data_IF_781526324699
#
_entry.id   IF_781526324699
#
_cell.length_a   1.000
_cell.length_b   1.000
_cell.length_c   1.000
_cell.angle_alpha   90.00
_cell.angle_beta   90.00
_cell.angle_gamma   90.00
#
_symmetry.space_group_name_H-M   'P 1'
#
loop_
_entity.id
_entity.type
_entity.pdbx_description
1 polymer ?
#
# COMPACT_ATOMS: atom_id res chain seq x y z
N UNK A 1 36.34 27.54 62.27
CA UNK A 1 36.37 26.73 60.62
C UNK A 1 35.65 27.80 59.94
N UNK A 2 36.09 28.53 59.43
CA UNK A 2 35.77 28.92 58.22
C UNK A 2 34.77 28.27 56.71
N UNK A 3 34.07 28.60 56.97
CA UNK A 3 32.82 28.07 55.31
C UNK A 3 34.01 29.07 54.45
N UNK A 4 34.34 28.51 53.19
CA UNK A 4 34.65 29.00 52.12
C UNK A 4 33.12 28.93 51.47
N UNK A 5 33.39 30.27 50.89
CA UNK A 5 31.93 30.74 50.08
C UNK A 5 31.73 30.26 48.63
N UNK A 6 31.20 29.05 48.44
CA UNK A 6 30.84 28.21 47.57
C UNK A 6 31.33 28.70 46.41
N UNK A 7 31.93 28.41 45.58
CA UNK A 7 32.40 28.06 44.18
C UNK A 7 31.48 27.46 43.16
N UNK A 8 30.26 27.26 43.62
CA UNK A 8 29.13 27.29 42.67
C UNK A 8 28.91 27.89 41.50
N UNK A 9 28.24 27.21 40.88
CA UNK A 9 27.76 27.99 39.26
C UNK A 9 26.81 28.71 39.23
N UNK A 10 26.12 28.71 40.45
CA UNK A 10 25.10 29.81 40.98
C UNK A 10 25.85 30.91 41.26
N UNK A 11 26.93 30.68 42.31
CA UNK A 11 27.59 31.90 42.77
C UNK A 11 28.50 32.72 41.41
N UNK A 12 29.03 31.95 40.84
CA UNK A 12 29.93 32.59 39.55
C UNK A 12 28.85 32.99 38.88
N UNK A 13 27.56 32.12 37.97
CA UNK A 13 26.56 33.58 37.13
C UNK A 13 25.86 34.74 38.25
N UNK A 14 26.25 34.79 39.28
CA UNK A 14 25.56 35.63 40.15
C UNK A 14 26.45 37.39 39.74
N UNK A 15 27.52 36.69 39.65
CA UNK A 15 28.94 37.74 39.76
C UNK A 15 29.23 37.76 38.06
N UNK A 16 28.73 37.46 37.38
CA UNK A 16 29.20 37.16 35.46
C UNK A 16 27.90 37.78 34.99
N UNK A 17 27.09 38.60 35.42
CA UNK A 17 25.90 38.97 34.79
C UNK A 17 26.09 39.27 32.95
N UNK A 18 27.04 40.00 32.25
CA UNK A 18 27.22 39.60 31.10
C UNK A 18 26.87 38.19 30.42
N UNK A 19 27.83 37.45 31.18
CA UNK A 19 27.94 35.67 30.72
C UNK A 19 26.45 35.21 31.08
N UNK A 20 25.83 35.71 32.29
CA UNK A 20 24.29 35.40 32.44
C UNK A 20 23.42 35.33 31.24
N UNK A 21 23.46 36.81 31.01
CA UNK A 21 22.66 37.39 30.41
C UNK A 21 22.98 36.83 28.77
N UNK A 22 24.00 36.76 28.24
CA UNK A 22 24.40 36.03 27.10
C UNK A 22 23.60 34.28 26.65
N UNK A 23 24.05 33.78 27.68
CA UNK A 23 23.40 32.52 27.59
C UNK A 23 21.92 32.57 27.84
N UNK A 24 21.40 32.96 28.58
CA UNK A 24 19.61 33.21 28.46
C UNK A 24 19.42 33.33 26.94
N UNK A 25 19.84 34.77 26.34
CA UNK A 25 19.71 35.19 24.70
C UNK A 25 20.02 33.55 23.82
N UNK A 26 20.89 33.40 23.51
CA UNK A 26 21.43 31.81 23.37
C UNK A 26 20.20 31.04 23.59
N UNK A 27 19.76 30.40 24.89
CA UNK A 27 18.38 29.49 24.98
C UNK A 27 17.54 30.14 24.58
N UNK A 28 16.72 31.48 24.63
CA UNK A 28 15.77 32.12 23.92
C UNK A 28 15.54 31.83 22.42
N UNK A 29 16.80 32.16 22.03
CA UNK A 29 17.08 32.33 20.32
C UNK A 29 16.76 30.33 19.87
N UNK A 30 17.69 29.72 20.58
CA UNK A 30 17.64 28.38 20.31
C UNK A 30 16.23 27.58 20.67
N UNK A 31 15.36 27.63 21.98
CA UNK A 31 14.42 27.75 21.97
C UNK A 31 13.59 28.25 20.84
N UNK A 32 12.93 29.20 20.55
CA UNK A 32 12.21 29.84 19.05
C UNK A 32 12.50 29.33 17.88
N UNK A 33 13.84 28.89 17.77
CA UNK A 33 14.48 27.90 16.63
C UNK A 33 13.86 26.30 16.43
N UNK A 34 14.57 25.97 17.40
CA UNK A 34 13.48 24.77 17.98
C UNK A 34 11.87 24.59 17.81
N UNK A 35 11.25 25.63 18.78
CA UNK A 35 9.77 25.95 17.77
C UNK A 35 9.34 25.96 17.09
N UNK A 36 10.25 26.38 15.74
CA UNK A 36 9.91 26.65 14.38
C UNK A 36 10.36 25.44 13.96
N UNK A 37 11.50 24.31 13.89
CA UNK A 37 11.94 23.66 13.14
C UNK A 37 11.49 21.98 13.46
N UNK A 38 10.99 22.14 14.73
CA UNK A 38 10.68 20.70 15.40
C UNK A 38 9.15 19.83 14.64
N UNK A 39 9.55 18.51 14.77
CA UNK A 39 8.38 18.23 13.54
C UNK A 39 7.38 17.62 14.68
N UNK A 40 6.27 18.12 14.16
CA UNK A 40 5.15 17.71 15.01
C UNK A 40 4.19 16.06 14.92
N UNK A 41 4.71 15.45 15.73
CA UNK A 41 3.66 14.03 15.52
C UNK A 41 2.82 13.64 16.76
N UNK A 42 1.52 13.83 16.54
CA UNK A 42 0.62 13.38 18.03
C UNK A 42 0.58 11.76 18.22
N UNK A 43 1.13 11.17 17.93
CA UNK A 43 1.43 9.71 17.96
C UNK A 43 2.49 9.06 17.89
N UNK A 44 3.59 8.75 18.98
CA UNK A 44 5.08 8.37 18.42
C UNK A 44 5.53 7.35 17.56
N UNK A 45 6.03 7.48 16.81
CA UNK A 45 6.53 6.73 15.65
C UNK A 45 7.18 5.56 16.58
N UNK A 46 6.08 4.38 16.04
CA UNK A 46 5.82 3.17 16.40
C UNK A 46 6.23 2.20 15.47
N UNK A 47 7.26 1.19 15.27
CA UNK A 47 7.20 0.69 14.25
C UNK A 47 5.84 -0.77 14.90
N UNK A 48 4.99 -1.20 13.88
CA UNK A 48 4.05 -2.82 14.29
C UNK A 48 5.36 -3.90 14.41
N UNK A 49 4.88 -4.60 15.75
CA UNK A 49 5.94 -6.12 15.97
C UNK A 49 4.79 -7.06 14.99
N UNK A 50 4.49 -6.80 14.13
CA UNK A 50 3.56 -7.69 13.13
C UNK A 50 4.05 -7.94 11.51
N UNK A 51 4.03 -9.52 11.45
CA UNK A 51 3.97 -10.14 10.18
C UNK A 51 2.83 -10.82 9.92
N UNK A 52 2.53 -10.42 8.36
CA UNK A 52 1.12 -11.15 7.52
C UNK A 52 1.66 -11.85 7.00
N UNK A 53 0.89 -12.93 6.52
CA UNK A 53 1.04 -13.87 5.29
C UNK A 53 0.15 -14.14 5.03
N UNK A 54 -0.02 -13.79 3.73
CA UNK A 54 -1.29 -14.24 2.77
C UNK A 54 -1.72 -15.00 1.98
N UNK A 55 -2.24 -15.95 1.63
CA UNK A 55 -2.08 -17.40 0.82
C UNK A 55 -3.22 -17.35 0.35
N UNK A 56 -3.74 -17.22 -1.03
CA UNK A 56 -4.71 -17.77 -2.03
C UNK A 56 -4.84 -18.98 -2.34
N UNK A 57 -6.08 -19.93 -2.46
CA UNK A 57 -6.16 -21.32 -2.51
C UNK A 57 -7.88 -21.16 -2.97
N UNK A 58 -7.97 -20.58 -4.46
CA UNK A 58 -9.47 -20.45 -5.22
C UNK A 58 -10.23 -21.76 -4.90
N UNK A 59 -11.52 -21.48 -5.07
CA UNK A 59 -12.18 -22.63 -4.80
C UNK A 59 -12.18 -23.57 -3.83
N UNK A 60 -11.04 -23.04 -2.61
CA UNK A 60 -11.22 -24.02 -1.72
C UNK A 60 -12.09 -23.50 -0.16
N UNK A 61 -12.86 -24.92 0.14
CA UNK A 61 -13.79 -24.25 1.32
C UNK A 61 -12.80 -24.00 2.64
N UNK A 62 -13.52 -22.84 3.40
CA UNK A 62 -12.36 -22.12 4.50
C UNK A 62 -11.68 -23.97 5.47
N UNK A 63 -12.78 -24.92 5.64
CA UNK A 63 -12.07 -25.87 6.20
C UNK A 63 -10.83 -26.40 5.62
N UNK A 64 -10.87 -26.58 4.12
CA UNK A 64 -10.12 -27.16 3.43
C UNK A 64 -8.70 -26.01 3.84
N UNK A 65 -8.94 -24.69 3.69
CA UNK A 65 -8.06 -23.55 3.90
C UNK A 65 -7.30 -23.48 4.55
N UNK A 66 -8.01 -23.94 6.20
CA UNK A 66 -7.54 -24.37 7.58
C UNK A 66 -6.76 -25.70 7.28
N UNK A 67 -6.71 -26.96 6.86
CA UNK A 67 -6.13 -28.08 6.57
C UNK A 67 -4.67 -27.93 6.21
N UNK A 68 -4.70 -27.61 5.06
CA UNK A 68 -4.34 -27.81 4.07
C UNK A 68 -2.84 -26.24 3.37
N UNK A 69 -3.34 -25.56 4.05
CA UNK A 69 -2.41 -23.71 4.04
C UNK A 69 -2.21 -23.50 5.19
N UNK A 70 -3.65 -23.49 6.56
CA UNK A 70 -2.89 -22.67 7.33
C UNK A 70 -1.78 -23.57 8.58
N UNK A 71 -2.49 -24.74 8.72
CA UNK A 71 -2.04 -25.86 9.34
C UNK A 71 -0.31 -25.79 9.34
N UNK A 72 0.24 -26.13 8.17
CA UNK A 72 1.92 -26.15 7.90
C UNK A 72 2.19 -25.13 7.96
N UNK A 73 1.31 -23.86 7.57
CA UNK A 73 2.11 -22.61 8.09
C UNK A 73 2.28 -22.26 9.27
N UNK A 74 1.49 -22.27 10.38
CA UNK A 74 1.45 -22.76 11.47
C UNK A 74 2.62 -23.29 12.53
N UNK A 75 2.35 -24.84 12.08
CA UNK A 75 3.45 -25.84 12.05
C UNK A 75 4.86 -25.40 11.69
N UNK A 76 5.53 -24.42 10.07
CA UNK A 76 6.63 -24.20 10.07
C UNK A 76 7.18 -23.22 10.80
N UNK A 77 6.27 -22.05 11.27
CA UNK A 77 6.89 -20.91 12.25
C UNK A 77 6.76 -20.99 13.69
N UNK A 78 5.94 -21.94 14.23
CA UNK A 78 5.85 -22.63 15.53
C UNK A 78 7.30 -22.34 16.37
N UNK A 79 8.07 -23.00 15.42
CA UNK A 79 9.67 -23.40 15.91
C UNK A 79 10.60 -22.10 16.23
N UNK A 80 10.19 -20.89 16.25
CA UNK A 80 10.82 -19.62 15.66
C UNK A 80 10.59 -18.60 17.19
N UNK A 81 12.24 -18.69 17.77
CA UNK A 81 11.79 -17.90 18.52
C UNK A 81 11.54 -15.98 18.26
N UNK A 82 11.25 -15.77 19.25
CA UNK A 82 10.67 -14.12 19.21
C UNK A 82 8.91 -13.82 18.87
N UNK A 83 8.15 -14.86 18.64
CA UNK A 83 6.75 -15.36 18.34
C UNK A 83 6.22 -15.02 19.25
N UNK A 84 5.33 -13.78 19.45
CA UNK A 84 4.40 -13.77 21.24
C UNK A 84 3.06 -14.38 21.02
N UNK A 85 2.36 -14.19 19.58
CA UNK A 85 0.53 -14.63 19.46
C UNK A 85 0.73 -14.80 18.58
N UNK A 86 0.26 -15.99 17.56
CA UNK A 86 -0.33 -16.19 16.05
C UNK A 86 -1.89 -16.44 16.17
N UNK A 87 -2.05 -15.72 14.67
CA UNK A 87 -4.02 -15.48 14.63
C UNK A 87 -3.93 -16.22 13.36
N UNK A 88 -4.47 -17.32 13.27
CA UNK A 88 -4.85 -17.72 12.10
C UNK A 88 -6.40 -17.47 10.87
N UNK A 89 -6.65 -16.65 10.05
CA UNK A 89 -7.88 -16.78 10.13
C UNK A 89 -8.55 -17.33 8.33
N UNK A 90 -9.24 -18.33 8.21
CA UNK A 90 -9.41 -18.91 6.46
C UNK A 90 -11.09 -18.43 6.19
N UNK A 91 -10.76 -17.98 4.81
CA UNK A 91 -12.26 -17.93 4.38
C UNK A 91 -12.01 -18.57 3.04
N UNK A 92 -13.49 -18.66 2.62
CA UNK A 92 -13.60 -19.31 1.30
C UNK A 92 -12.30 -18.85 0.14
N UNK A 93 -11.23 -19.63 -0.18
CA UNK A 93 -10.42 -19.11 -1.51
C UNK A 93 -9.37 -18.81 -0.67
N UNK A 94 -8.80 -18.27 0.29
CA UNK A 94 -8.30 -17.59 0.54
C UNK A 94 -7.76 -17.64 2.61
N UNK A 95 -6.40 -17.71 2.94
CA UNK A 95 -6.53 -17.81 4.08
C UNK A 95 -5.09 -16.70 4.45
N UNK A 96 -5.52 -16.36 5.81
CA UNK A 96 -4.01 -15.01 6.66
C UNK A 96 -4.03 -15.69 7.76
N UNK A 97 -2.35 -15.88 7.81
CA UNK A 97 -1.89 -15.54 8.99
C UNK A 97 -1.41 -14.48 9.62
N UNK A 98 -1.96 -13.71 10.98
CA UNK A 98 -1.18 -12.82 11.44
C UNK A 98 -0.21 -13.14 12.46
N UNK A 99 0.95 -12.77 12.42
CA UNK A 99 2.30 -13.34 13.62
C UNK A 99 2.59 -11.98 14.13
N UNK A 100 2.01 -12.21 15.97
CA UNK A 100 2.72 -10.89 16.18
C UNK A 100 4.08 -11.47 17.03
N UNK A 101 5.18 -10.37 17.15
CA UNK A 101 6.36 -10.55 17.33
C UNK A 101 6.75 -9.81 19.03
N UNK A 102 7.22 -10.60 19.49
CA UNK A 102 8.08 -9.85 20.99
C UNK A 102 8.51 -8.37 20.96
N UNK A 103 7.89 -7.74 21.40
CA UNK A 103 8.81 -5.96 21.62
C UNK A 103 10.31 -5.99 21.65
N UNK A 104 10.77 -5.48 20.81
CA UNK A 104 12.16 -5.16 21.37
C UNK A 104 13.20 -6.13 20.37
N UNK A 105 12.27 -7.58 20.04
CA UNK A 105 13.02 -8.22 18.62
C UNK A 105 13.67 -7.75 17.55
N UNK A 106 14.61 -8.58 16.71
CA UNK A 106 15.08 -7.59 15.16
C UNK A 106 13.52 -8.59 14.26
N UNK A 107 12.85 -7.32 14.39
CA UNK A 107 11.65 -7.52 13.43
C UNK A 107 12.12 -8.06 12.04
N UNK A 108 13.20 -7.62 11.14
CA UNK A 108 13.87 -7.91 9.93
C UNK A 108 14.31 -9.46 9.82
N UNK A 109 15.36 -9.22 11.16
CA UNK A 109 15.75 -10.73 11.04
C UNK A 109 14.46 -12.14 11.49
N UNK A 110 13.70 -11.50 12.49
CA UNK A 110 12.28 -12.41 12.31
C UNK A 110 11.47 -12.61 10.82
N UNK A 111 11.48 -11.37 10.17
CA UNK A 111 10.75 -11.50 9.30
C UNK A 111 11.08 -12.51 8.27
N UNK A 112 12.60 -12.50 7.95
CA UNK A 112 13.67 -13.26 7.33
C UNK A 112 13.33 -15.04 7.44
N UNK A 113 13.32 -14.95 9.04
CA UNK A 113 13.38 -16.36 9.33
C UNK A 113 12.24 -17.03 9.36
N UNK A 114 10.92 -16.09 9.25
CA UNK A 114 9.69 -16.93 9.11
C UNK A 114 9.07 -16.61 7.41
N UNK A 115 10.11 -16.03 6.96
CA UNK A 115 9.81 -16.06 5.12
C UNK A 115 10.31 -17.17 4.57
N UNK A 116 11.71 -17.78 5.30
CA UNK A 116 12.23 -18.85 5.03
C UNK A 116 11.20 -20.11 5.52
N UNK A 117 11.30 -20.50 6.17
CA UNK A 117 10.34 -21.22 7.30
C UNK A 117 9.29 -21.70 6.08
N UNK A 118 8.31 -20.31 6.03
CA UNK A 118 7.03 -20.44 4.84
C UNK A 118 7.28 -20.86 3.26
N UNK A 119 8.49 -20.26 2.86
CA UNK A 119 9.17 -20.89 2.12
C UNK A 119 9.89 -22.46 1.52
N UNK A 120 10.09 -23.43 2.35
CA UNK A 120 10.57 -24.44 2.51
C UNK A 120 8.97 -25.51 3.13
N UNK A 121 8.08 -25.05 3.05
CA UNK A 121 7.20 -25.77 3.00
C UNK A 121 6.72 -26.34 1.23
N UNK A 122 6.32 -27.87 1.05
CA UNK A 122 6.00 -28.74 0.46
C UNK A 122 4.86 -29.15 0.13
N UNK A 123 4.11 -29.03 1.07
CA UNK A 123 3.06 -29.52 1.71
C UNK A 123 1.46 -28.64 0.89
N UNK A 124 1.71 -28.04 0.58
CA UNK A 124 0.53 -26.72 0.02
C UNK A 124 0.22 -27.90 -1.14
N UNK A 125 -1.51 -27.88 -1.31
CA UNK A 125 -1.94 -28.23 -2.49
C UNK A 125 -1.41 -27.67 -4.12
N UNK A 126 -1.50 -28.06 -4.86
CA UNK A 126 -1.14 -27.82 -6.25
C UNK A 126 -1.35 -26.36 -6.82
N UNK A 127 -3.09 -26.30 -6.28
CA UNK A 127 -3.48 -25.02 -6.86
C UNK A 127 -3.53 -23.79 -5.78
N UNK A 128 -3.10 -23.91 -4.99
CA UNK A 128 -2.35 -22.62 -4.10
C UNK A 128 -1.48 -21.85 -4.84
N UNK A 129 -1.90 -20.64 -4.50
CA UNK A 129 -0.72 -19.57 -5.04
C UNK A 129 0.25 -19.88 -3.98
N UNK A 130 1.39 -18.82 -4.49
CA UNK A 130 2.32 -18.18 -3.24
C UNK A 130 2.21 -17.45 -2.33
N UNK A 131 2.83 -17.87 -1.18
CA UNK A 131 2.81 -17.21 0.24
C UNK A 131 2.85 -15.62 -0.49
N UNK A 132 2.30 -14.73 0.55
CA UNK A 132 3.02 -13.21 0.17
C UNK A 132 3.37 -13.57 1.98
N UNK A 133 4.52 -12.89 2.11
CA UNK A 133 5.11 -12.74 3.72
C UNK A 133 5.19 -11.44 3.29
N UNK A 134 4.54 -10.61 4.28
CA UNK A 134 5.11 -8.89 4.26
C UNK A 134 5.07 -8.73 5.83
N UNK A 135 6.14 -7.37 5.98
CA UNK A 135 6.47 -6.93 7.05
C UNK A 135 5.18 -5.37 7.44
N UNK A 136 4.34 -5.58 8.40
CA UNK A 136 2.95 -4.83 8.80
C UNK A 136 4.10 -3.12 8.54
N UNK A 137 3.54 -2.93 7.72
CA UNK A 137 4.34 -1.19 8.26
C UNK A 137 2.61 -0.59 9.04
N UNK A 138 3.13 0.23 10.58
CA UNK A 138 2.35 1.51 10.73
C UNK A 138 1.94 2.69 9.17
N UNK A 139 0.34 2.27 8.44
CA UNK A 139 0.26 3.18 7.91
C UNK A 139 -0.75 4.03 8.70
N UNK A 140 -0.81 5.64 9.03
CA UNK A 140 -1.42 6.45 9.46
C UNK A 140 -2.40 7.12 7.72
N UNK A 141 -3.79 6.70 8.12
CA UNK A 141 -4.18 8.06 7.16
C UNK A 141 -4.37 9.56 7.12
N UNK A 142 -3.81 10.18 6.75
CA UNK A 142 -4.45 11.26 6.42
C UNK A 142 -5.24 11.93 6.31
N UNK A 143 -5.38 11.79 4.92
CA UNK A 143 -6.91 12.37 4.47
C UNK A 143 -7.88 11.27 3.71
N UNK A 144 -9.15 10.99 3.91
CA UNK A 144 -10.24 10.55 2.84
C UNK A 144 -10.50 11.46 1.85
N UNK A 145 -10.46 11.07 0.33
CA UNK A 145 -11.38 11.94 -0.42
C UNK A 145 -12.43 11.15 -1.07
N UNK A 146 -13.74 11.50 -0.86
CA UNK A 146 -14.74 10.79 -1.58
C UNK A 146 -14.94 11.42 -2.79
N UNK A 147 -14.90 10.91 -4.22
CA UNK A 147 -15.56 11.23 -5.67
C UNK A 147 -16.56 10.50 -5.38
N UNK A 148 -17.51 11.23 -6.18
CA UNK A 148 -18.91 10.70 -6.30
C UNK A 148 -19.49 11.46 -7.58
N UNK A 149 -20.45 10.94 -8.55
CA UNK A 149 -21.35 11.83 -9.06
C UNK A 149 -22.28 11.19 -9.64
N UNK A 150 -23.25 11.19 -10.53
CA UNK A 150 -24.17 10.59 -11.11
C UNK A 150 -23.61 10.47 -12.64
N UNK A 151 -22.43 9.44 -12.55
CA UNK A 151 -22.40 8.98 -13.83
C UNK A 151 -21.87 7.26 -13.35
N UNK A 152 -21.23 6.77 -14.59
CA UNK A 152 -21.11 5.35 -14.70
C UNK A 152 -19.83 5.01 -13.29
N UNK A 153 -20.02 4.07 -12.51
CA UNK A 153 -18.83 3.62 -11.56
C UNK A 153 -17.70 3.60 -12.34
N UNK A 154 -17.56 2.56 -13.46
CA UNK A 154 -16.48 2.62 -14.45
C UNK A 154 -15.64 3.91 -14.60
N UNK A 155 -16.71 5.08 -14.92
CA UNK A 155 -15.74 6.61 -15.45
C UNK A 155 -15.29 6.76 -14.19
N UNK A 156 -16.41 6.97 -12.75
CA UNK A 156 -15.65 7.13 -11.55
C UNK A 156 -14.64 6.43 -11.20
N UNK A 157 -14.32 5.39 -11.61
CA UNK A 157 -12.80 4.83 -10.93
C UNK A 157 -11.66 5.16 -12.08
N UNK A 158 -11.94 4.89 -13.01
CA UNK A 158 -11.03 5.95 -14.11
C UNK A 158 -10.33 7.08 -13.91
N UNK A 159 -11.12 7.78 -13.07
CA UNK A 159 -11.12 9.05 -12.56
C UNK A 159 -10.06 9.12 -11.28
N UNK A 160 -10.84 8.35 -10.21
CA UNK A 160 -9.89 8.10 -9.29
C UNK A 160 -8.52 7.43 -9.16
N UNK A 161 -8.79 6.70 -10.56
CA UNK A 161 -7.31 5.96 -10.63
C UNK A 161 -5.92 7.04 -11.17
N UNK A 162 -6.73 7.85 -12.51
CA UNK A 162 -5.84 8.78 -12.75
C UNK A 162 -5.17 9.80 -11.33
N UNK A 163 -6.32 10.19 -10.54
CA UNK A 163 -5.99 10.97 -9.28
C UNK A 163 -4.98 10.69 -8.76
N UNK A 164 -5.41 9.34 -8.19
CA UNK A 164 -4.18 8.28 -7.46
C UNK A 164 -2.83 8.59 -7.69
N UNK A 165 -3.10 8.71 -9.18
CA UNK A 165 -1.48 8.49 -10.38
C UNK A 165 -0.87 10.19 -10.07
N UNK A 166 -1.51 11.40 -10.28
CA UNK A 166 -1.81 12.40 -9.83
C UNK A 166 -0.87 12.64 -8.26
N UNK A 167 -1.54 12.23 -7.32
CA UNK A 167 -1.15 12.53 -6.00
C UNK A 167 -0.19 11.37 -5.91
N UNK A 168 0.73 10.52 -6.34
CA UNK A 168 1.85 9.19 -5.89
C UNK A 168 2.95 9.79 -6.99
N UNK A 169 2.11 10.83 -7.83
CA UNK A 169 3.35 12.04 -8.75
C UNK A 169 4.05 12.98 -7.83
N UNK A 170 3.07 13.54 -6.59
CA UNK A 170 3.73 14.32 -6.07
C UNK A 170 4.75 13.80 -4.86
N UNK A 171 6.20 14.20 -4.64
CA UNK A 171 7.03 14.00 -3.63
C UNK A 171 7.04 13.80 -2.31
N UNK A 172 5.69 14.58 -1.64
CA UNK A 172 5.14 14.18 -0.50
C UNK A 172 4.36 13.18 -0.34
N UNK A 173 3.71 12.83 -1.31
CA UNK A 173 2.55 12.17 -0.67
C UNK A 173 3.47 10.52 -1.60
N UNK A 174 3.35 9.14 -0.65
CA UNK A 174 4.26 7.95 -1.01
C UNK A 174 2.87 7.30 -1.41
N UNK A 175 2.06 7.23 -1.07
CA UNK A 175 0.84 5.44 -0.59
C UNK A 175 -0.60 6.41 -1.16
N UNK A 176 -1.27 6.42 -1.49
CA UNK A 176 -2.43 6.35 -2.25
C UNK A 176 -3.46 5.04 -2.37
N UNK A 177 -4.58 4.21 -2.05
CA UNK A 177 -5.45 3.22 -1.99
C UNK A 177 -6.52 3.96 -2.60
N UNK A 178 -7.16 3.04 -3.32
CA UNK A 178 -8.60 3.23 -3.45
C UNK A 178 -9.34 2.14 -2.85
N UNK A 179 -10.59 2.88 -2.37
CA UNK A 179 -11.41 1.85 -1.00
C UNK A 179 -12.58 1.63 -1.51
N UNK A 180 -13.00 0.00 -1.54
CA UNK A 180 -14.51 -0.27 -1.95
C UNK A 180 -14.46 0.21 -3.64
N UNK A 181 -13.84 -0.60 -3.88
CA UNK A 181 -13.87 -0.28 -5.91
C UNK A 181 -13.51 -1.71 -6.53
N UNK A 182 -14.43 -2.06 -7.20
CA UNK A 182 -14.07 -2.86 -8.20
C UNK A 182 -13.09 -3.48 -8.65
N UNK A 183 -12.30 -4.51 -8.42
CA UNK A 183 -10.94 -4.94 -9.25
C UNK A 183 -10.80 -5.28 -10.85
N UNK A 184 -9.65 -4.47 -11.12
CA UNK A 184 -9.79 -4.61 -13.00
C UNK A 184 -9.27 -5.83 -13.13
N UNK A 185 -10.54 -6.52 -13.75
CA UNK A 185 -10.32 -8.04 -14.18
C UNK A 185 -10.70 -7.73 -15.78
N UNK A 186 -9.48 -8.50 -16.69
CA UNK A 186 -10.08 -8.94 -18.06
C UNK A 186 -10.91 -10.54 -18.12
N UNK A 187 -11.91 -10.33 -18.59
CA UNK A 187 -13.17 -11.60 -18.48
C UNK A 187 -13.07 -12.18 -20.13
N UNK A 188 -12.52 -13.14 -20.03
CA UNK A 188 -12.52 -14.29 -21.35
C UNK A 188 -13.43 -14.76 -21.32
N UNK A 189 -14.63 -14.87 -22.09
CA UNK A 189 -15.27 -16.14 -22.39
C UNK A 189 -15.42 -16.43 -23.50
N UNK A 190 -15.20 -17.59 -23.43
CA UNK A 190 -15.13 -19.03 -24.26
C UNK A 190 -16.60 -19.85 -24.54
N UNK A 191 -16.96 -19.81 -25.70
CA UNK A 191 -18.25 -20.50 -26.13
C UNK A 191 -17.78 -21.80 -26.24
N UNK A 192 -18.35 -22.69 -25.43
CA UNK A 192 -18.37 -24.24 -25.72
C UNK A 192 -18.22 -24.78 -26.83
N UNK A 193 -18.97 -24.45 -27.77
CA UNK A 193 -19.17 -24.82 -29.57
C UNK A 193 -17.85 -24.68 -30.00
N UNK A 194 -16.84 -23.16 -29.77
CA UNK A 194 -15.50 -22.96 -29.89
C UNK A 194 -14.58 -24.18 -30.04
N UNK A 195 -14.33 -24.26 -28.36
CA UNK A 195 -13.34 -25.19 -27.87
C UNK A 195 -13.72 -26.72 -28.45
N UNK A 196 -15.02 -27.31 -28.65
CA UNK A 196 -15.28 -28.28 -29.66
C UNK A 196 -14.84 -28.47 -31.10
N UNK A 197 -15.09 -27.21 -31.71
CA UNK A 197 -14.93 -27.31 -32.81
C UNK A 197 -12.83 -26.89 -33.20
N UNK A 198 -12.61 -26.39 -32.42
CA UNK A 198 -10.98 -26.71 -32.27
C UNK A 198 -10.28 -27.39 -31.51
N UNK A 199 -10.98 -28.21 -30.82
CA UNK A 199 -10.49 -29.41 -29.81
C UNK A 199 -9.34 -29.01 -28.82
N UNK A 200 -9.84 -27.85 -28.64
CA UNK A 200 -9.39 -26.94 -27.39
C UNK A 200 -9.99 -27.29 -26.16
N UNK A 201 -9.03 -26.96 -24.80
CA UNK A 201 -9.83 -27.27 -23.58
C UNK A 201 -9.94 -25.94 -22.92
N UNK A 202 -10.29 -25.34 -21.76
CA UNK A 202 -10.31 -24.32 -21.11
C UNK A 202 -8.93 -23.99 -20.31
N UNK A 203 -8.55 -25.86 -19.92
CA UNK A 203 -6.99 -25.30 -19.29
C UNK A 203 -5.66 -25.41 -20.15
N UNK A 204 -5.98 -25.45 -21.36
CA UNK A 204 -4.70 -25.52 -22.71
C UNK A 204 -5.22 -24.04 -22.75
N UNK A 205 -6.40 -23.40 -22.93
CA UNK A 205 -5.82 -21.73 -23.05
C UNK A 205 -5.44 -20.95 -22.05
N UNK A 206 -5.82 -21.55 -21.10
CA UNK A 206 -5.25 -20.74 -19.75
C UNK A 206 -3.56 -20.71 -19.73
N UNK A 207 -3.15 -22.50 -20.00
CA UNK A 207 -1.59 -22.07 -20.01
C UNK A 207 -0.94 -21.30 -21.23
N UNK A 208 -1.66 -21.02 -21.99
CA UNK A 208 -1.15 -20.39 -23.71
C UNK A 208 -1.48 -18.85 -22.97
N UNK A 209 -2.64 -18.43 -21.95
CA UNK A 209 -2.43 -17.34 -21.66
C UNK A 209 -1.60 -16.28 -20.30
N UNK A 210 -1.13 -17.52 -19.31
CA UNK A 210 0.08 -17.27 -18.74
C UNK A 210 0.96 -17.55 -18.89
N UNK A 211 1.38 -18.16 -20.49
CA UNK A 211 2.91 -18.00 -20.79
C UNK A 211 3.01 -16.64 -21.22
N UNK A 212 2.20 -16.36 -22.33
CA UNK A 212 2.27 -15.05 -23.04
C UNK A 212 2.08 -13.35 -21.99
N UNK A 213 1.49 -14.02 -20.97
CA UNK A 213 1.62 -12.77 -19.54
C UNK A 213 2.89 -12.25 -19.13
N UNK A 214 4.24 -13.12 -19.55
CA UNK A 214 5.08 -13.19 -18.77
C UNK A 214 6.21 -12.81 -19.24
N UNK A 215 7.16 -11.88 -18.90
CA UNK A 215 8.35 -11.21 -19.46
C UNK A 215 9.06 -12.06 -19.57
N UNK A 216 9.60 -12.51 -20.18
CA UNK A 216 10.76 -13.29 -20.89
C UNK A 216 12.04 -12.27 -21.21
N UNK A 217 13.07 -12.74 -20.55
CA UNK A 217 14.13 -12.26 -20.71
C UNK A 217 14.80 -12.68 -22.32
N UNK A 218 14.88 -12.28 -22.97
CA UNK A 218 16.01 -12.80 -24.04
C UNK A 218 17.66 -12.71 -23.93
N UNK A 219 17.67 -12.51 -22.95
CA UNK A 219 19.27 -12.31 -22.39
C UNK A 219 20.17 -11.66 -22.94
N UNK A 220 21.52 -11.24 -23.27
CA UNK A 220 22.19 -10.64 -23.38
C UNK A 220 23.65 -10.39 -24.64
N UNK A 221 23.18 -10.11 -25.66
CA UNK A 221 24.08 -10.03 -26.53
C UNK A 221 25.36 -9.04 -26.11
N UNK A 222 26.82 -9.92 -26.10
CA UNK A 222 28.58 -9.57 -26.04
C UNK A 222 28.47 -9.27 -27.35
N UNK A 223 28.89 -7.51 -27.79
CA UNK A 223 29.89 -7.22 -28.67
C UNK A 223 30.84 -6.77 -28.15
N UNK A 224 31.77 -6.70 -28.89
CA UNK A 224 32.93 -6.70 -28.84
C UNK A 224 33.67 -5.29 -28.34
N UNK A 225 32.58 -4.36 -28.06
CA UNK A 225 32.50 -2.93 -27.74
C UNK A 225 31.32 -2.76 -26.51
N UNK A 226 30.47 -3.42 -26.44
CA UNK A 226 29.28 -3.48 -25.24
C UNK A 226 28.79 -4.63 -25.02
N UNK A 227 27.87 -4.55 -24.16
CA UNK A 227 27.24 -6.27 -23.59
C UNK A 227 25.84 -5.08 -23.62
N UNK A 228 24.85 -5.48 -24.86
CA UNK A 228 23.41 -5.31 -25.29
C UNK A 228 22.43 -6.12 -24.48
N UNK A 229 21.87 -5.98 -23.77
CA UNK A 229 20.20 -6.58 -22.73
C UNK A 229 19.22 -6.85 -23.84
N UNK A 230 18.80 -7.80 -24.35
CA UNK A 230 17.72 -8.31 -25.30
C UNK A 230 16.43 -8.36 -24.03
N UNK A 231 15.08 -7.53 -24.44
CA UNK A 231 14.29 -8.04 -23.68
C UNK A 231 13.18 -8.17 -24.87
N UNK A 232 12.55 -9.03 -24.68
CA UNK A 232 11.06 -9.35 -25.14
C UNK A 232 9.68 -8.46 -24.76
N UNK A 233 9.41 -7.83 -25.23
CA UNK A 233 8.46 -6.72 -24.61
C UNK A 233 6.81 -7.95 -25.26
N UNK A 234 6.61 -8.21 -24.63
CA UNK A 234 5.17 -9.34 -24.66
C UNK A 234 4.24 -9.42 -23.66
N UNK A 235 4.39 -8.47 -22.92
CA UNK A 235 3.60 -8.85 -21.66
C UNK A 235 2.14 -7.87 -21.97
N UNK A 236 0.89 -8.61 -22.11
CA UNK A 236 -0.85 -8.53 -22.68
C UNK A 236 -1.14 -8.04 -21.18
N UNK A 237 -1.96 -6.67 -20.90
CA UNK A 237 -2.67 -6.88 -20.55
C UNK A 237 -4.47 -6.30 -20.55
N UNK A 238 -4.59 -5.43 -21.51
CA UNK A 238 -5.80 -5.50 -22.08
C UNK A 238 -6.53 -6.25 -22.14
N UNK A 239 -7.80 -6.17 -22.81
CA UNK A 239 -8.85 -6.84 -23.35
C UNK A 239 -8.23 -7.15 -24.91
N UNK A 240 -8.04 -5.48 -25.24
CA UNK A 240 -7.22 -5.53 -27.14
C UNK A 240 -6.03 -6.33 -27.05
N UNK A 241 -5.16 -6.21 -26.38
CA UNK A 241 -4.00 -6.84 -26.18
C UNK A 241 -4.23 -8.56 -26.22
N UNK A 242 -4.91 -8.94 -25.25
CA UNK A 242 -5.46 -10.42 -25.22
C UNK A 242 -6.31 -10.52 -26.72
N UNK A 243 -7.22 -9.74 -27.15
CA UNK A 243 -8.03 -10.17 -28.24
C UNK A 243 -6.49 -11.20 -29.50
N UNK A 244 -5.82 -10.56 -29.66
CA UNK A 244 -4.75 -10.78 -30.46
C UNK A 244 -3.55 -11.63 -30.06
N UNK A 245 -4.20 -12.21 -28.84
CA UNK A 245 -3.44 -13.59 -28.43
C UNK A 245 -3.39 -14.62 -29.28
N UNK A 246 -2.50 -15.64 -29.86
CA UNK A 246 -1.97 -16.36 -31.17
C UNK A 246 -2.45 -17.92 -30.19
N UNK A 247 -3.71 -18.10 -30.44
CA UNK A 247 -4.05 -19.35 -29.85
C UNK A 247 -3.48 -20.83 -30.64
N UNK A 248 -3.86 -20.83 -31.88
CA UNK A 248 -3.66 -22.04 -33.02
C UNK A 248 -2.88 -21.37 -34.27
N UNK A 249 -1.51 -22.26 -34.56
CA UNK A 249 -0.67 -21.79 -35.33
C UNK A 249 -1.05 -23.45 -36.33
N UNK A 250 -1.58 -23.26 -37.82
CA UNK A 250 -1.69 -24.54 -38.16
C UNK A 250 -0.47 -25.08 -39.49
N UNK A 251 -0.60 -25.76 -39.66
CA UNK A 251 0.76 -26.19 -40.80
C UNK A 251 0.88 -25.55 -41.58
N UNK A 252 -0.32 -24.81 -42.33
CA UNK A 252 -0.32 -24.06 -43.67
C UNK A 252 -0.36 -22.36 -43.24
N UNK A 253 0.13 -21.88 -41.85
CA UNK A 253 0.33 -20.92 -41.64
C UNK A 253 -1.15 -20.04 -41.24
N UNK A 254 -2.33 -20.37 -41.18
CA UNK A 254 -3.40 -19.95 -40.56
C UNK A 254 -3.09 -19.88 -38.80
N UNK A 255 -3.45 -18.58 -38.77
CA UNK A 255 -3.48 -18.40 -37.33
C UNK A 255 -4.94 -18.06 -36.94
N UNK A 256 -5.25 -18.63 -35.56
CA UNK A 256 -6.72 -18.30 -34.47
C UNK A 256 -5.68 -17.95 -33.42
N UNK A 257 -6.78 -16.36 -33.49
CA UNK A 257 -6.52 -15.00 -32.07
C UNK A 257 -7.57 -15.50 -31.25
N UNK A 258 -7.05 -15.55 -29.82
CA UNK A 258 -8.05 -15.41 -29.40
C UNK A 258 -9.21 -14.87 -28.94
N UNK A 259 -9.36 -13.23 -29.85
CA UNK A 259 -10.68 -12.71 -30.11
C UNK A 259 -11.47 -13.36 -31.24
N UNK A 260 -11.01 -14.51 -32.05
CA UNK A 260 -11.98 -15.41 -33.15
C UNK A 260 -12.85 -16.52 -32.71
N UNK A 261 -12.36 -16.47 -30.82
CA UNK A 261 -12.93 -17.81 -30.29
C UNK A 261 -13.23 -17.35 -29.32
N UNK A 262 -13.11 -16.22 -28.41
CA UNK A 262 -13.72 -15.87 -26.73
C UNK A 262 -14.17 -13.79 -27.08
N UNK A 263 -14.89 -13.84 -26.04
CA UNK A 263 -15.39 -12.75 -26.06
C UNK A 263 -14.48 -12.32 -25.00
N UNK A 264 -13.46 -11.37 -24.75
CA UNK A 264 -12.37 -11.08 -24.51
C UNK A 264 -13.05 -9.24 -23.85
N UNK A 265 -13.56 -9.12 -22.58
CA UNK A 265 -13.54 -7.43 -22.39
C UNK A 265 -13.00 -7.37 -21.27
N UNK A 266 -12.67 -5.96 -21.02
CA UNK A 266 -12.13 -5.32 -19.84
C UNK A 266 -13.26 -5.42 -19.13
N UNK A 267 -13.15 -5.62 -17.31
CA UNK A 267 -14.00 -5.27 -16.56
C UNK A 267 -13.39 -5.30 -15.20
N UNK A 268 -14.27 -5.28 -14.74
CA UNK A 268 -13.98 -5.36 -12.99
C UNK A 268 -14.75 -6.58 -12.44
N UNK A 269 -14.73 -6.98 -11.14
CA UNK A 269 -15.11 -7.94 -10.52
C UNK A 269 -16.23 -7.56 -9.99
N UNK A 270 -17.58 -8.42 -10.79
CA UNK A 270 -18.94 -8.56 -10.46
C UNK A 270 -19.41 -8.27 -9.13
N UNK A 271 -18.76 -9.08 -8.77
CA UNK A 271 -19.01 -9.01 -7.07
C UNK A 271 -18.65 -8.31 -5.90
N UNK A 272 -19.43 -7.31 -5.75
CA UNK A 272 -18.55 -6.06 -4.90
C UNK A 272 -19.65 -5.33 -3.83
N UNK A 273 -19.56 -4.83 -2.77
CA UNK A 273 -20.32 -3.56 -2.45
C UNK A 273 -19.67 -2.03 -3.23
N UNK A 274 -20.66 -1.76 -3.80
CA UNK A 274 -20.64 -0.62 -4.08
C UNK A 274 -20.60 0.54 -3.36
N UNK A 275 -19.53 1.53 -3.14
CA UNK A 275 -19.48 2.71 -2.12
C UNK A 275 -20.57 3.80 -2.83
N UNK A 276 -20.97 4.29 -2.10
CA UNK A 276 -22.47 5.23 -2.75
C UNK A 276 -22.32 6.45 -1.63
N UNK A 277 -22.65 7.27 -2.31
CA UNK A 277 -23.00 8.69 -1.25
C UNK A 277 -24.12 9.54 -1.94
N UNK A 278 -25.02 9.89 -0.93
CA UNK A 278 -26.11 10.38 -1.41
C UNK A 278 -26.87 9.78 -2.63
N UNK A 279 -26.74 8.00 -2.70
CA UNK A 279 -27.58 7.39 -3.66
C UNK A 279 -26.96 7.56 -4.98
N UNK A 280 -25.92 8.47 -5.30
CA UNK A 280 -24.82 8.46 -6.40
C UNK A 280 -23.65 7.27 -6.20
N UNK A 281 -23.10 6.71 -6.98
CA UNK A 281 -21.57 6.35 -7.00
C UNK A 281 -20.94 6.83 -6.26
N UNK A 282 -19.89 6.17 -5.32
CA UNK A 282 -18.96 6.88 -4.95
C UNK A 282 -17.59 6.09 -5.42
N UNK A 283 -16.25 6.73 -4.83
CA UNK A 283 -15.17 5.54 -4.69
C UNK A 283 -14.43 6.80 -3.70
N UNK A 284 -13.49 5.99 -2.82
CA UNK A 284 -13.16 6.43 -1.90
C UNK A 284 -11.72 6.85 -2.03
N UNK A 285 -10.82 7.23 -1.71
CA UNK A 285 -9.38 7.85 -1.63
C UNK A 285 -8.86 7.80 -0.10
N UNK A 286 -7.87 7.03 -0.40
CA UNK A 286 -7.08 6.96 0.93
C UNK A 286 -5.93 7.38 1.18
N UNK A 287 -5.88 8.68 1.48
CA UNK A 287 -3.90 9.02 1.45
C UNK A 287 -3.19 9.11 2.94
N UNK A 288 -2.18 8.00 3.56
CA UNK A 288 -1.69 7.75 4.07
C UNK A 288 -0.37 8.33 4.21
N UNK A 289 0.12 8.28 5.10
CA UNK A 289 1.52 8.52 5.64
C UNK A 289 2.44 7.77 5.79
N UNK A 290 3.90 7.38 5.47
CA UNK A 290 4.33 6.58 5.77
C UNK A 290 6.00 7.00 6.24
N UNK A 291 6.33 6.50 7.73
CA UNK A 291 7.59 6.94 8.05
C UNK A 291 7.40 8.54 8.83
N UNK A 292 8.44 9.09 8.29
CA UNK A 292 8.57 10.56 8.80
C UNK A 292 8.08 11.72 8.26
N UNK A 293 7.10 11.33 7.14
CA UNK A 293 6.35 12.27 6.88
C UNK A 293 5.49 13.31 7.43
N UNK A 294 5.27 14.80 7.53
CA UNK A 294 4.11 15.06 7.83
C UNK A 294 3.06 15.46 7.09
N UNK A 295 1.90 15.28 8.30
CA UNK A 295 0.69 14.83 8.14
C UNK A 295 0.25 16.23 7.51
N UNK A 296 1.05 17.57 7.54
CA UNK A 296 0.18 18.55 7.76
C UNK A 296 0.70 19.03 6.24
N UNK A 297 1.87 18.76 6.00
CA UNK A 297 2.34 18.86 4.50
C UNK A 297 1.42 18.10 3.61
N UNK A 298 1.70 16.94 3.84
CA UNK A 298 1.07 15.81 2.62
C UNK A 298 -0.07 16.45 3.11
N UNK A 299 -1.39 17.15 3.82
CA UNK A 299 -2.98 17.92 3.41
C UNK A 299 -3.03 19.00 2.92
N UNK A 300 -1.69 19.70 2.93
CA UNK A 300 -1.42 21.07 2.05
C UNK A 300 -1.60 20.64 0.86
N UNK A 301 -0.38 19.24 0.12
CA UNK A 301 0.04 18.96 -1.37
C UNK A 301 -1.22 18.46 -1.91
N UNK A 302 -2.31 17.67 -0.90
CA UNK A 302 -3.30 17.19 -1.54
C UNK A 302 -4.13 18.20 -1.92
N UNK A 303 -4.58 18.68 -0.75
CA UNK A 303 -5.73 20.15 -1.32
C UNK A 303 -4.92 21.71 -2.08
N UNK A 304 -4.23 21.58 -2.35
CA UNK A 304 -3.51 21.86 -4.05
C UNK A 304 -3.71 21.37 -5.02
N UNK A 305 -3.44 19.84 -4.86
CA UNK A 305 -3.80 19.09 -6.21
C UNK A 305 -5.21 18.84 -6.48
N UNK A 306 -5.93 19.14 -5.43
CA UNK A 306 -7.31 18.69 -5.80
C UNK A 306 -8.07 20.10 -6.34
N UNK A 307 -7.74 21.16 -5.66
CA UNK A 307 -8.00 22.30 -6.24
C UNK A 307 -7.62 22.73 -7.86
N UNK A 308 -6.27 22.22 -8.12
CA UNK A 308 -5.97 21.85 -9.59
C UNK A 308 -7.06 20.94 -10.54
N UNK A 309 -6.94 19.07 -9.49
CA UNK A 309 -7.79 18.59 -10.56
C UNK A 309 -9.33 19.02 -10.37
N UNK A 310 -9.86 19.50 -10.00
CA UNK A 310 -11.24 20.03 -9.90
C UNK A 310 -11.40 20.79 -11.11
N UNK A 311 -10.79 21.10 -12.14
CA UNK A 311 -11.13 22.30 -13.11
C UNK A 311 -10.68 20.53 -14.73
N UNK A 312 -10.93 19.78 -14.37
CA UNK A 312 -10.14 18.52 -15.30
C UNK A 312 -11.28 17.51 -14.86
N UNK A 313 -12.30 17.44 -13.73
CA UNK A 313 -13.42 16.75 -13.66
C UNK A 313 -14.53 17.04 -14.99
N UNK A 314 -15.06 16.00 -14.99
CA UNK A 314 -16.50 16.00 -16.23
C UNK A 314 -17.75 16.42 -15.21
N UNK A 315 -18.54 16.99 -16.29
CA UNK A 315 -19.70 17.69 -15.41
C UNK A 315 -20.65 16.52 -14.65
N UNK A 316 -20.98 16.95 -14.06
CA UNK A 316 -21.66 15.70 -12.55
C UNK A 316 -21.26 15.10 -11.82
N UNK A 317 -19.43 15.05 -11.75
CA UNK A 317 -18.53 14.50 -10.90
C UNK A 317 -18.03 15.89 -10.02
N UNK A 318 -18.32 15.21 -8.62
CA UNK A 318 -17.87 15.99 -7.59
C UNK A 318 -17.09 15.25 -6.34
N UNK A 319 -16.40 16.11 -5.66
CA UNK A 319 -15.33 15.23 -4.49
C UNK A 319 -15.75 16.32 -3.69
N UNK A 320 -15.16 15.52 -2.67
CA UNK A 320 -15.33 15.92 -0.73
C UNK A 320 -14.21 15.03 0.16
N UNK A 321 -14.03 15.79 1.24
CA UNK A 321 -13.16 14.96 2.03
C UNK A 321 -14.05 14.57 3.39
N UNK A 322 -13.86 13.38 3.59
CA UNK A 322 -14.70 12.52 4.31
C UNK A 322 -14.10 12.82 5.60
N UNK A 323 -12.89 12.72 5.88
CA UNK A 323 -11.72 12.12 7.07
C UNK A 323 -10.48 13.55 6.70
N UNK A 324 -10.06 14.02 7.71
CA UNK A 324 -8.69 14.73 7.71
C UNK A 324 -8.49 14.86 9.03
N UNK A 325 -7.39 13.93 8.94
CA UNK A 325 -6.57 13.97 10.22
C UNK A 325 -5.64 14.81 10.14
N UNK A 326 -4.85 15.62 9.41
CA UNK A 326 -4.30 16.36 9.74
C UNK A 326 -4.94 17.95 10.25
N UNK A 327 -6.41 18.11 10.01
CA UNK A 327 -6.86 19.55 10.62
C UNK A 327 -7.06 18.92 11.68
N UNK A 328 -7.34 17.72 12.08
CA UNK A 328 -7.70 17.11 13.78
C UNK A 328 -6.19 17.23 14.89
N UNK A 329 -4.81 16.72 13.82
CA UNK A 329 -3.78 17.52 14.26
C UNK A 329 -3.66 18.49 14.56
N UNK A 330 -3.50 20.00 13.70
CA UNK A 330 -3.82 20.71 13.64
C UNK A 330 -4.35 21.42 15.06
N UNK A 331 -5.26 21.15 15.49
CA UNK A 331 -5.83 21.77 16.20
C UNK A 331 -5.18 21.45 18.08
N UNK A 332 -5.15 20.23 17.81
CA UNK A 332 -4.86 20.34 18.93
C UNK A 332 -3.36 20.29 19.53
N UNK A 333 -2.28 20.56 18.20
CA UNK A 333 -1.09 21.24 18.60
C UNK A 333 -1.52 22.85 19.03
N UNK A 334 -2.53 23.23 18.17
CA UNK A 334 -3.33 24.87 18.35
C UNK A 334 -3.23 24.58 20.23
N UNK A 335 -3.97 23.66 21.07
CA UNK A 335 -4.79 23.77 21.84
C UNK A 335 -3.72 23.72 22.84
N UNK A 336 -2.85 22.75 22.73
CA UNK A 336 -1.06 22.72 23.40
C UNK A 336 -0.64 24.12 23.43
N UNK A 337 -0.04 24.32 22.54
CA UNK A 337 0.12 25.73 22.51
C UNK A 337 -0.10 27.05 23.29
N UNK A 338 -1.56 26.99 23.12
CA UNK A 338 -2.80 27.77 23.63
C UNK A 338 -3.08 27.90 25.01
N UNK A 339 -2.45 26.58 25.54
CA UNK A 339 -2.71 25.92 26.72
C UNK A 339 -1.25 26.38 27.67
N UNK A 340 0.04 25.87 26.94
CA UNK A 340 0.91 26.20 27.37
C UNK A 340 1.04 27.91 27.45
N UNK A 341 1.05 28.89 26.38
CA UNK A 341 0.90 30.12 26.74
C UNK A 341 0.30 30.72 27.62
N UNK A 342 -1.23 30.26 28.05
CA UNK A 342 -1.80 30.71 29.13
C UNK A 342 -0.86 30.02 30.58
N UNK A 343 -0.12 28.94 30.60
CA UNK A 343 0.31 28.22 31.66
C UNK A 343 1.50 29.54 32.12
N UNK A 344 2.17 29.86 31.05
CA UNK A 344 3.15 31.19 31.26
C UNK A 344 3.03 32.35 31.58
N UNK A 345 1.43 32.76 30.93
CA UNK A 345 0.90 34.03 31.63
C UNK A 345 0.40 33.77 32.79
N UNK A 346 0.13 32.69 33.49
CA UNK A 346 -0.83 31.85 34.70
C UNK A 346 0.64 32.29 35.75
N UNK A 347 1.91 31.71 35.47
CA UNK A 347 3.24 31.69 36.00
C UNK A 347 3.55 32.97 35.87
#
# INVERSE_FOLDING_TARGET
MSEEPGGGAIAWMARNSIAANLLMVILLAGGLWTTVTIQKEVFPQFQLDVVEVRIAYPGAAPTEVEQGVLRPVEEAVRGIEGIRELTSTAWEGRGRVTIELVSGADRMKLFQEIDQAISRIRTFPEDTEEPEVQLQARQQQVMEIGLFGDVDIWELRKLAERLRDVLIGNEYITQVELGNVPEYRTHIEIAREDLRKYGLTLGEIAEIINVSSEDIPAGTVETSAQEILLRVKERRQSADEFEQLQIISGPDGAVVRLGDIATVRDGFEEAGFHSQFNQQPAVEINIYHVGTQSPLDIAREVQEIMADFETTLPEGVNWRIDGNNAADFRDRVTLVAENGLLAILIV
#
